data_IF_548946188966
#
_entry.id   IF_548946188966
#
_cell.length_a   1.000
_cell.length_b   1.000
_cell.length_c   1.000
_cell.angle_alpha   90.00
_cell.angle_beta   90.00
_cell.angle_gamma   90.00
#
_symmetry.space_group_name_H-M   'P 1'
#
loop_
_entity.id
_entity.type
_entity.pdbx_description
1 polymer ?
#
# COMPACT_ATOMS: atom_id res chain seq x y z
N UNK A 1 -39.92 56.84 47.84
CA UNK A 1 -38.51 56.58 48.59
C UNK A 1 -37.39 56.41 47.68
N UNK A 2 -36.46 57.17 47.49
CA UNK A 2 -35.39 56.90 46.58
C UNK A 2 -34.38 55.66 47.10
N UNK A 3 -33.92 55.00 46.25
CA UNK A 3 -32.19 54.44 46.79
C UNK A 3 -31.88 54.47 45.12
N UNK A 4 -30.78 55.70 45.00
CA UNK A 4 -29.74 55.67 44.30
C UNK A 4 -28.37 54.64 44.38
N UNK A 5 -27.93 53.83 43.70
CA UNK A 5 -26.61 53.62 43.77
C UNK A 5 -25.78 53.63 42.54
N UNK A 6 -24.75 54.60 42.91
CA UNK A 6 -23.78 54.84 41.49
C UNK A 6 -23.06 53.97 40.66
N UNK A 7 -23.29 54.01 39.39
CA UNK A 7 -22.66 53.86 38.66
C UNK A 7 -20.98 54.19 38.30
N UNK A 8 -20.27 54.39 39.07
CA UNK A 8 -18.77 54.68 39.15
C UNK A 8 -17.70 54.00 38.78
N UNK A 9 -17.67 52.24 37.96
CA UNK A 9 -16.74 51.58 37.92
C UNK A 9 -16.73 50.94 35.98
N UNK A 10 -17.52 51.43 35.36
CA UNK A 10 -17.17 51.44 34.19
C UNK A 10 -16.41 52.12 32.94
N UNK A 11 -16.14 53.28 34.03
CA UNK A 11 -15.56 54.35 32.64
C UNK A 11 -13.83 53.68 32.64
N UNK A 12 -13.63 53.23 33.98
CA UNK A 12 -11.62 52.97 34.49
C UNK A 12 -11.07 52.11 33.90
N UNK A 13 -12.06 50.61 33.22
CA UNK A 13 -11.56 49.79 32.16
C UNK A 13 -11.56 50.53 30.66
N UNK A 14 -12.26 51.15 30.10
CA UNK A 14 -11.75 51.85 29.00
C UNK A 14 -10.66 52.00 28.41
N UNK A 15 -9.91 53.12 29.20
CA UNK A 15 -9.26 54.00 29.18
C UNK A 15 -7.55 53.35 29.56
N UNK A 16 -7.84 52.22 30.01
CA UNK A 16 -6.22 50.99 30.14
C UNK A 16 -6.10 50.16 28.42
N UNK A 17 -7.66 50.07 28.35
CA UNK A 17 -7.59 49.32 26.81
C UNK A 17 -6.91 50.00 25.92
N UNK A 18 -6.80 50.94 25.83
CA UNK A 18 -6.42 51.89 24.24
C UNK A 18 -5.24 52.52 24.10
N UNK A 19 -4.47 52.38 25.30
CA UNK A 19 -3.46 53.04 24.65
C UNK A 19 -1.57 52.34 25.17
N UNK A 20 -1.86 50.77 25.35
CA UNK A 20 -1.35 49.56 25.33
C UNK A 20 -1.22 49.30 23.96
N UNK A 21 0.08 49.33 22.88
CA UNK A 21 0.02 49.28 21.64
C UNK A 21 0.04 48.10 21.47
N UNK A 22 1.05 47.17 22.69
CA UNK A 22 1.48 45.73 23.04
C UNK A 22 0.66 45.17 23.31
N UNK A 23 -0.48 45.53 23.57
CA UNK A 23 -1.75 44.08 23.73
C UNK A 23 -2.75 44.65 22.51
N UNK A 24 -2.80 45.56 22.22
CA UNK A 24 -3.26 45.81 20.98
C UNK A 24 -2.67 44.51 19.84
N UNK A 25 -1.36 44.78 19.29
CA UNK A 25 -0.23 44.33 18.94
C UNK A 25 -0.33 41.97 18.92
N UNK A 26 -0.62 42.31 20.32
CA UNK A 26 -0.52 40.69 20.60
C UNK A 26 -1.84 40.53 20.25
N UNK A 27 -3.37 41.06 20.64
CA UNK A 27 -4.11 40.66 20.04
C UNK A 27 -4.35 40.27 18.79
N UNK A 28 -3.88 41.38 18.09
CA UNK A 28 -4.26 41.02 16.78
C UNK A 28 -3.42 39.93 15.89
N UNK A 29 -2.00 39.50 16.14
CA UNK A 29 -1.31 38.70 16.09
C UNK A 29 -2.09 37.41 16.63
N UNK A 30 -2.94 36.77 17.45
CA UNK A 30 -3.85 35.86 17.99
C UNK A 30 -4.68 35.83 17.26
N UNK A 31 -5.42 36.69 17.16
CA UNK A 31 -6.63 36.92 15.77
C UNK A 31 -6.45 36.48 14.49
N UNK A 32 -5.41 37.02 14.04
CA UNK A 32 -4.75 36.55 12.70
C UNK A 32 -4.61 35.19 12.59
N UNK A 33 -3.54 34.65 14.21
CA UNK A 33 -3.23 33.51 14.10
C UNK A 33 -4.60 32.10 13.75
N UNK A 34 -5.77 32.41 14.67
CA UNK A 34 -7.12 32.05 15.27
C UNK A 34 -7.73 31.80 13.57
N UNK A 35 -7.78 32.96 12.92
CA UNK A 35 -8.27 32.88 11.35
C UNK A 35 -7.34 32.13 10.31
N UNK A 36 -6.06 32.25 10.54
CA UNK A 36 -5.22 31.22 9.38
C UNK A 36 -5.68 29.89 10.10
N UNK A 37 -5.99 29.25 11.20
CA UNK A 37 -5.92 28.23 11.55
C UNK A 37 -7.27 27.46 11.07
N UNK A 38 -8.04 28.49 11.47
CA UNK A 38 -9.73 28.23 11.32
C UNK A 38 -10.15 27.83 9.55
N UNK A 39 -9.13 29.10 8.54
CA UNK A 39 -9.19 28.55 7.62
C UNK A 39 -8.53 27.13 7.34
N UNK A 40 -7.60 26.96 7.46
CA UNK A 40 -7.32 25.97 6.97
C UNK A 40 -7.51 24.52 7.44
N UNK A 41 -8.62 24.54 8.31
CA UNK A 41 -8.80 23.54 8.79
C UNK A 41 -10.59 23.03 8.28
N UNK A 42 -10.91 24.14 7.97
CA UNK A 42 -12.17 24.48 6.68
C UNK A 42 -11.96 23.61 5.73
N UNK A 43 -10.68 24.43 5.41
CA UNK A 43 -10.43 23.66 3.75
C UNK A 43 -9.83 22.35 3.54
N UNK A 44 -9.35 21.78 4.75
CA UNK A 44 -8.84 20.51 4.53
C UNK A 44 -10.27 19.55 4.78
N UNK A 45 -11.03 19.86 5.75
CA UNK A 45 -12.62 19.41 5.77
C UNK A 45 -13.06 19.20 4.36
N UNK A 46 -13.14 19.95 3.55
CA UNK A 46 -13.63 19.98 2.24
C UNK A 46 -13.37 19.14 1.26
N UNK A 47 -11.85 19.21 1.25
CA UNK A 47 -10.92 18.42 0.61
C UNK A 47 -11.44 17.27 0.98
N UNK A 48 -11.05 16.23 2.48
CA UNK A 48 -11.72 15.21 2.69
C UNK A 48 -13.46 14.64 2.41
N UNK A 49 -13.96 15.91 2.54
CA UNK A 49 -15.18 14.95 2.01
C UNK A 49 -14.72 15.25 0.41
N UNK A 50 -14.54 15.93 -0.16
CA UNK A 50 -14.57 15.99 -1.55
C UNK A 50 -13.72 14.33 -1.93
N UNK A 51 -12.68 14.06 -1.16
CA UNK A 51 -11.86 12.66 -1.67
C UNK A 51 -13.00 11.40 -0.95
N UNK A 52 -13.84 11.83 -0.60
CA UNK A 52 -14.44 11.08 0.00
C UNK A 52 -15.84 10.51 -0.88
N UNK A 53 -16.57 11.34 -1.83
CA UNK A 53 -17.14 11.69 -2.52
C UNK A 53 -16.91 11.08 -3.65
N UNK A 54 -15.76 11.98 -4.02
CA UNK A 54 -15.28 11.25 -5.32
C UNK A 54 -14.76 9.56 -5.32
N UNK A 55 -14.44 9.04 -4.51
CA UNK A 55 -14.20 7.77 -4.17
C UNK A 55 -12.60 7.66 -4.64
N UNK A 56 -11.47 8.25 -4.28
CA UNK A 56 -10.46 8.51 -4.65
C UNK A 56 -9.45 8.26 -3.33
N UNK A 57 -7.82 8.03 -3.34
CA UNK A 57 -6.91 7.88 -2.33
C UNK A 57 -6.04 9.04 -2.88
N UNK A 58 -5.61 9.60 -1.93
CA UNK A 58 -3.81 10.52 -2.17
C UNK A 58 -3.02 9.54 -2.65
N UNK A 59 -1.92 9.69 -3.40
CA UNK A 59 -0.91 8.74 -3.89
C UNK A 59 -0.34 10.11 -5.21
N UNK A 60 0.97 8.90 -5.23
CA UNK A 60 1.49 9.20 -6.27
C UNK A 60 2.11 8.42 -7.83
N UNK A 61 2.04 8.75 -8.48
CA UNK A 61 3.07 7.99 -10.01
C UNK A 61 4.24 8.33 -10.01
N UNK A 62 5.08 7.38 -10.09
CA UNK A 62 6.63 7.56 -10.51
C UNK A 62 6.93 7.66 -11.86
N UNK A 63 7.63 8.19 -12.74
CA UNK A 63 7.45 8.56 -14.05
C UNK A 63 9.27 9.31 -14.11
N UNK A 64 9.54 8.47 -14.89
CA UNK A 64 11.18 9.41 -14.99
C UNK A 64 11.79 9.77 -13.63
N UNK A 65 12.05 8.90 -12.98
CA UNK A 65 12.32 8.68 -11.69
C UNK A 65 11.83 9.61 -10.79
N UNK A 66 10.78 10.40 -11.06
CA UNK A 66 10.17 11.85 -9.95
C UNK A 66 8.56 11.50 -9.81
N UNK A 67 8.61 11.28 -8.49
CA UNK A 67 7.06 11.60 -7.93
C UNK A 67 6.00 12.76 -8.21
N UNK A 68 5.53 12.29 -9.15
CA UNK A 68 3.86 12.53 -8.99
C UNK A 68 2.96 13.08 -8.24
N UNK A 69 2.65 13.94 -7.46
CA UNK A 69 1.43 13.41 -6.39
C UNK A 69 -0.07 14.04 -7.28
N UNK A 70 -1.02 13.31 -6.73
CA UNK A 70 -2.53 13.38 -7.09
C UNK A 70 -3.48 12.49 -6.52
N UNK A 71 -4.86 11.70 -7.31
CA UNK A 71 -5.29 11.18 -5.94
C UNK A 71 -5.34 9.68 -7.97
N UNK A 72 -5.64 8.40 -6.98
CA UNK A 72 -5.94 7.30 -7.65
C UNK A 72 -7.34 7.04 -7.17
N UNK A 73 -8.39 6.74 -8.01
CA UNK A 73 -9.94 5.90 -8.18
C UNK A 73 -9.43 4.73 -7.15
N UNK A 74 -10.70 4.46 -5.94
CA UNK A 74 -10.64 3.28 -5.56
C UNK A 74 -10.69 2.49 -6.10
N UNK A 75 -9.58 1.54 -5.84
CA UNK A 75 -10.09 -0.08 -6.37
C UNK A 75 -9.94 -1.19 -5.12
N UNK A 76 -9.52 -2.18 -5.29
CA UNK A 76 -9.48 -3.13 -5.24
C UNK A 76 -10.69 -3.94 -4.10
N UNK A 77 -12.04 -3.41 -5.00
CA UNK A 77 -13.09 -4.63 -4.56
C UNK A 77 -13.81 -4.84 -6.04
N UNK A 78 -14.70 -6.25 -5.63
CA UNK A 78 -15.63 -6.14 -7.24
C UNK A 78 -16.82 -6.74 -6.66
N UNK A 79 -18.31 -6.53 -7.33
CA UNK A 79 -19.40 -7.77 -7.47
C UNK A 79 -18.96 -9.16 -7.98
N UNK A 80 -19.90 -9.38 -7.49
CA UNK A 80 -20.11 -11.06 -7.97
C UNK A 80 -20.20 -11.10 -9.26
N UNK A 81 -19.80 -11.88 -9.83
CA UNK A 81 -19.94 -12.10 -11.28
C UNK A 81 -21.35 -12.36 -12.11
N UNK A 82 -21.98 -12.88 -11.04
CA UNK A 82 -23.27 -13.42 -11.28
C UNK A 82 -24.54 -12.44 -11.25
N UNK A 83 -25.34 -12.25 -12.38
CA UNK A 83 -26.14 -10.73 -12.61
C UNK A 83 -27.15 -10.82 -11.08
N UNK A 84 -27.32 -11.34 -10.50
CA UNK A 84 -28.16 -11.76 -8.85
C UNK A 84 -27.07 -11.09 -8.11
N UNK A 85 -25.58 -11.69 -7.61
CA UNK A 85 -24.99 -11.93 -6.77
C UNK A 85 -24.75 -9.55 -6.31
N UNK A 86 -24.97 -9.57 -5.52
CA UNK A 86 -24.52 -8.35 -4.85
C UNK A 86 -23.67 -8.13 -3.99
N UNK A 87 -22.54 -9.30 -3.39
CA UNK A 87 -21.72 -9.41 -2.55
C UNK A 87 -20.52 -8.24 -3.22
N UNK A 88 -20.29 -7.80 -2.28
CA UNK A 88 -18.89 -7.03 -2.50
C UNK A 88 -17.38 -7.44 -2.20
N UNK A 89 -16.75 -8.32 -2.79
CA UNK A 89 -15.60 -9.38 -2.48
C UNK A 89 -14.41 -8.33 -2.38
N UNK A 90 -13.31 -8.66 -1.95
CA UNK A 90 -11.93 -8.11 -1.79
C UNK A 90 -11.36 -8.50 -3.48
N UNK A 91 -10.77 -7.51 -4.34
CA UNK A 91 -10.46 -7.48 -5.44
C UNK A 91 -8.83 -7.06 -5.63
N UNK A 92 -7.92 -7.57 -4.82
CA UNK A 92 -6.67 -7.00 -4.72
C UNK A 92 -5.99 -6.73 -6.35
N UNK A 93 -6.07 -7.78 -6.80
CA UNK A 93 -5.60 -8.30 -8.39
C UNK A 93 -6.04 -6.70 -8.99
N UNK A 94 -6.69 -6.46 -8.85
CA UNK A 94 -7.22 -4.40 -9.74
C UNK A 94 -5.84 -3.28 -9.67
N UNK A 95 -5.32 -3.65 -8.36
CA UNK A 95 -4.24 -2.80 -8.12
C UNK A 95 -2.80 -2.81 -9.74
N UNK A 96 -3.00 -4.26 -9.79
CA UNK A 96 -1.98 -5.09 -10.72
C UNK A 96 -2.13 -4.51 -12.05
N UNK A 97 -3.08 -3.87 -12.66
CA UNK A 97 -3.49 -4.01 -14.14
C UNK A 97 -2.98 -2.34 -14.90
N UNK A 98 -3.69 -1.77 -13.93
CA UNK A 98 -3.86 -0.17 -14.42
C UNK A 98 -4.28 0.63 -13.35
N UNK A 99 -4.35 1.95 -13.04
CA UNK A 99 -4.62 2.89 -12.22
C UNK A 99 -5.24 4.27 -12.96
N UNK A 100 -6.11 5.02 -12.31
CA UNK A 100 -6.91 5.53 -12.64
C UNK A 100 -6.69 7.47 -11.99
N UNK A 101 -6.13 7.97 -12.48
CA UNK A 101 -4.98 8.99 -11.95
C UNK A 101 -5.10 10.09 -12.35
N UNK A 102 -5.66 11.38 -11.35
CA UNK A 102 -5.65 13.00 -11.67
C UNK A 102 -4.73 13.47 -10.87
N UNK A 103 -4.21 14.66 -11.47
CA UNK A 103 -3.23 15.42 -10.50
C UNK A 103 -3.45 16.29 -9.48
N UNK A 104 -2.69 16.50 -8.61
CA UNK A 104 -3.08 16.96 -7.42
C UNK A 104 -4.10 18.13 -7.29
N UNK A 105 -3.26 19.52 -8.29
CA UNK A 105 -3.60 20.40 -8.38
C UNK A 105 -4.86 20.78 -9.11
N UNK A 106 -5.11 19.59 -10.24
CA UNK A 106 -6.03 19.81 -10.89
C UNK A 106 -7.24 19.07 -10.17
N UNK A 107 -7.40 17.90 -9.40
CA UNK A 107 -8.16 17.85 -8.33
C UNK A 107 -8.76 18.64 -7.35
N UNK A 108 -7.49 19.22 -6.59
CA UNK A 108 -7.98 20.29 -5.77
C UNK A 108 -9.01 21.58 -6.39
N UNK A 109 -8.09 21.96 -7.52
CA UNK A 109 -8.76 23.25 -7.92
C UNK A 109 -10.37 22.76 -8.71
N UNK A 110 -10.62 21.87 -9.04
CA UNK A 110 -11.60 21.63 -10.22
C UNK A 110 -13.30 21.28 -9.02
N UNK A 111 -14.09 22.34 -9.52
CA UNK A 111 -15.21 22.13 -8.04
C UNK A 111 -15.71 20.95 -8.77
N UNK A 112 -16.44 20.45 -9.85
CA UNK A 112 -17.28 19.35 -10.42
C UNK A 112 -15.91 18.05 -11.38
N UNK A 113 -15.49 17.03 -10.79
CA UNK A 113 -14.74 16.39 -11.20
C UNK A 113 -15.37 15.44 -12.17
N UNK A 114 -15.02 14.91 -13.18
CA UNK A 114 -15.58 14.48 -14.52
C UNK A 114 -14.57 13.32 -15.06
N UNK A 115 -15.13 12.11 -15.19
CA UNK A 115 -14.37 10.64 -15.54
C UNK A 115 -12.78 10.99 -16.52
N UNK A 116 -13.24 12.11 -17.53
CA UNK A 116 -12.41 12.67 -18.62
C UNK A 116 -10.95 13.31 -17.80
N UNK A 117 -10.82 13.76 -16.61
CA UNK A 117 -9.93 14.32 -15.60
C UNK A 117 -8.92 13.17 -15.55
N UNK A 118 -9.63 12.21 -15.21
CA UNK A 118 -8.35 10.64 -15.08
C UNK A 118 -7.87 10.44 -16.19
N UNK A 119 -6.84 10.58 -15.75
CA UNK A 119 -5.61 9.61 -16.82
C UNK A 119 -5.73 7.91 -16.20
N UNK A 120 -5.65 7.10 -17.19
CA UNK A 120 -5.03 6.13 -16.94
C UNK A 120 -3.76 5.66 -16.98
N UNK A 121 -3.47 4.98 -16.38
CA UNK A 121 -2.31 4.80 -16.64
C UNK A 121 -1.96 2.62 -16.25
N UNK A 122 -1.33 2.26 -17.39
CA UNK A 122 -0.97 1.31 -17.62
C UNK A 122 0.76 0.75 -16.66
N UNK A 123 1.00 -0.74 -16.26
CA UNK A 123 2.29 -0.28 -15.78
C UNK A 123 3.72 -0.42 -17.03
N UNK A 124 3.33 0.19 -17.93
CA UNK A 124 4.29 0.11 -19.19
C UNK A 124 4.64 1.86 -19.20
N UNK A 125 3.74 1.99 -18.87
CA UNK A 125 3.27 4.02 -19.05
C UNK A 125 4.32 4.83 -17.91
N UNK A 126 4.76 4.21 -16.18
CA UNK A 126 4.97 4.68 -15.45
C UNK A 126 6.04 3.60 -14.87
N UNK A 127 6.87 3.69 -13.96
CA UNK A 127 7.45 2.88 -12.89
C UNK A 127 7.00 2.45 -11.82
N UNK A 128 6.26 3.51 -11.59
CA UNK A 128 4.91 2.69 -10.21
C UNK A 128 4.08 3.69 -9.88
N UNK A 129 3.54 3.32 -8.64
CA UNK A 129 3.00 4.23 -7.75
C UNK A 129 2.58 4.03 -6.82
N UNK A 130 2.22 4.96 -5.79
CA UNK A 130 1.83 5.04 -4.22
C UNK A 130 0.39 4.76 -4.28
N UNK A 131 -0.18 4.45 -3.55
CA UNK A 131 -1.55 4.43 -3.33
C UNK A 131 -1.76 4.77 -1.79
N UNK A 132 -2.06 5.15 -1.33
CA UNK A 132 -2.43 5.97 0.24
C UNK A 132 -0.36 5.44 0.81
N UNK A 133 -0.98 4.15 1.56
CA UNK A 133 0.79 3.50 2.66
C UNK A 133 1.30 2.69 1.63
N UNK A 134 0.61 2.04 0.82
CA UNK A 134 1.41 0.92 -0.12
C UNK A 134 1.94 1.53 -1.66
N UNK A 135 2.90 1.05 -1.32
CA UNK A 135 4.26 1.22 -3.20
C UNK A 135 3.76 0.19 -3.90
N UNK A 136 3.60 0.38 -5.40
CA UNK A 136 3.81 -0.51 -6.14
C UNK A 136 4.54 0.07 -7.45
N UNK A 137 5.42 -1.47 -7.87
CA UNK A 137 6.67 -1.37 -8.83
C UNK A 137 6.38 -2.49 -10.15
N UNK A 138 6.33 -1.22 -10.92
CA UNK A 138 6.26 -1.48 -12.50
C UNK A 138 7.33 -2.48 -13.03
N UNK A 139 6.83 -4.06 -13.12
CA UNK A 139 7.66 -5.31 -12.80
C UNK A 139 7.05 -5.83 -14.36
N UNK A 140 7.92 -6.63 -14.67
CA UNK A 140 8.03 -7.82 -16.16
C UNK A 140 7.81 -9.30 -15.28
N UNK A 141 6.76 -9.97 -15.31
CA UNK A 141 6.50 -11.07 -14.57
C UNK A 141 5.44 -12.22 -15.59
N UNK A 142 6.00 -13.63 -15.23
CA UNK A 142 5.10 -14.55 -16.23
C UNK A 142 5.15 -15.41 -14.70
N UNK A 143 3.92 -16.01 -14.80
CA UNK A 143 3.32 -16.99 -13.88
C UNK A 143 3.73 -18.55 -14.36
N UNK A 144 4.98 -18.93 -14.38
CA UNK A 144 5.36 -20.12 -14.73
C UNK A 144 4.85 -21.34 -13.77
N UNK A 145 4.03 -20.90 -12.88
CA UNK A 145 3.06 -21.90 -11.97
C UNK A 145 1.73 -22.01 -12.96
N UNK A 146 1.26 -21.12 -13.52
CA UNK A 146 -0.11 -20.59 -13.66
C UNK A 146 0.23 -21.83 -15.54
N UNK A 147 -0.77 -22.51 -15.98
CA UNK A 147 -1.27 -23.02 -17.13
C UNK A 147 -2.04 -21.98 -17.99
N UNK A 148 -1.13 -21.77 -19.07
CA UNK A 148 -2.18 -20.98 -20.35
C UNK A 148 -1.24 -19.81 -20.70
N UNK A 149 -2.03 -18.38 -20.56
CA UNK A 149 -1.61 -17.45 -20.97
C UNK A 149 -0.45 -16.34 -19.60
N UNK A 150 -0.88 -16.75 -18.96
CA UNK A 150 -0.02 -15.99 -17.03
C UNK A 150 1.36 -16.26 -17.35
N UNK A 151 1.84 -17.52 -18.09
CA UNK A 151 3.21 -18.36 -18.64
C UNK A 151 3.82 -17.04 -19.55
N UNK A 152 3.38 -16.12 -20.01
CA UNK A 152 3.76 -15.15 -21.00
C UNK A 152 4.39 -14.14 -20.04
N UNK A 153 5.59 -13.24 -19.93
CA UNK A 153 6.24 -11.92 -19.80
C UNK A 153 5.35 -11.03 -19.80
N UNK A 154 4.68 -10.34 -18.78
CA UNK A 154 3.91 -9.00 -19.23
C UNK A 154 4.22 -8.12 -17.85
N UNK A 155 4.25 -6.66 -18.58
CA UNK A 155 4.75 -5.87 -17.23
C UNK A 155 3.38 -5.62 -16.50
N UNK A 156 3.44 -5.54 -15.60
CA UNK A 156 2.41 -5.03 -14.35
C UNK A 156 2.99 -4.40 -12.68
N UNK A 157 1.87 -4.41 -12.27
CA UNK A 157 2.00 -3.27 -10.81
C UNK A 157 2.20 -4.54 -10.32
N UNK A 158 3.57 -4.94 -9.08
CA UNK A 158 2.91 -5.65 -8.43
C UNK A 158 3.56 -4.80 -7.04
N UNK A 159 2.69 -5.22 -5.74
CA UNK A 159 3.29 -4.41 -4.43
C UNK A 159 4.08 -4.42 -3.80
N UNK A 160 5.09 -4.46 -3.20
CA UNK A 160 6.44 -3.96 -2.84
C UNK A 160 6.20 -3.74 -1.36
N UNK A 161 7.00 -5.01 -0.84
CA UNK A 161 7.34 -5.63 0.36
C UNK A 161 8.50 -4.75 0.78
N UNK A 162 9.37 -5.36 0.35
CA UNK A 162 10.45 -5.03 1.01
C UNK A 162 11.73 -4.33 -0.30
N UNK A 163 12.57 -3.45 -0.42
CA UNK A 163 13.64 -2.92 -1.30
C UNK A 163 14.54 -3.47 -0.94
N UNK A 164 15.19 -4.39 0.14
CA UNK A 164 16.70 -4.85 0.21
C UNK A 164 17.44 -5.79 -1.31
N UNK A 165 18.23 -6.45 -1.10
CA UNK A 165 19.42 -6.91 -1.98
C UNK A 165 18.34 -8.18 -2.53
N UNK A 166 17.37 -8.91 -2.31
CA UNK A 166 16.39 -9.60 -2.16
C UNK A 166 15.11 -8.68 -2.66
N UNK A 167 14.78 -8.11 -3.55
CA UNK A 167 13.08 -7.47 -3.06
C UNK A 167 11.84 -8.66 -3.12
N UNK A 168 11.16 -8.42 -2.23
CA UNK A 168 9.57 -9.21 -2.12
C UNK A 168 8.36 -8.22 -2.95
N UNK A 169 8.04 -9.37 -3.43
CA UNK A 169 6.59 -8.47 -3.85
C UNK A 169 5.21 -9.27 -3.35
N UNK A 170 4.22 -9.01 -3.35
CA UNK A 170 3.01 -9.68 -3.39
C UNK A 170 2.67 -9.32 -4.96
N UNK A 171 2.12 -10.75 -5.37
CA UNK A 171 1.50 -10.91 -6.72
C UNK A 171 -0.04 -11.63 -6.12
N UNK A 172 -1.02 -11.11 -6.98
CA UNK A 172 -2.61 -11.78 -7.19
C UNK A 172 -3.00 -12.60 -7.90
N UNK A 173 -3.64 -13.53 -7.93
CA UNK A 173 -4.34 -14.03 -9.31
C UNK A 173 -5.43 -13.28 -9.40
N UNK A 174 -6.00 -13.49 -10.83
CA UNK A 174 -7.15 -12.70 -11.75
C UNK A 174 -7.94 -13.88 -11.62
N UNK A 175 -9.40 -13.35 -11.21
CA UNK A 175 -10.44 -14.74 -11.53
C UNK A 175 -10.58 -14.89 -13.10
N UNK A 176 -10.75 -16.08 -13.55
CA UNK A 176 -10.81 -15.88 -14.93
C UNK A 176 -11.95 -15.30 -15.26
N UNK A 177 -12.29 -14.68 -16.74
CA UNK A 177 -13.27 -14.02 -17.12
C UNK A 177 -14.64 -14.52 -17.39
N UNK A 178 -14.52 -15.51 -17.19
CA UNK A 178 -15.86 -16.44 -17.16
C UNK A 178 -16.00 -17.73 -16.22
N UNK A 179 -16.58 -17.91 -15.31
CA UNK A 179 -16.93 -18.40 -14.03
C UNK A 179 -18.37 -19.30 -13.99
N UNK A 180 -18.06 -20.38 -14.39
CA UNK A 180 -19.00 -21.71 -13.51
C UNK A 180 -19.26 -22.14 -12.27
N UNK A 181 -19.60 -21.95 -11.07
CA UNK A 181 -19.82 -22.53 -10.11
C UNK A 181 -19.41 -21.91 -8.51
N UNK A 182 -18.93 -22.29 -7.79
CA UNK A 182 -18.57 -21.08 -6.39
C UNK A 182 -17.61 -19.96 -6.49
N UNK A 183 -18.53 -18.98 -6.91
CA UNK A 183 -17.75 -17.43 -7.27
C UNK A 183 -16.87 -17.26 -5.63
N UNK A 184 -17.50 -17.52 -4.40
CA UNK A 184 -16.90 -16.94 -3.36
C UNK A 184 -15.42 -17.80 -2.73
N UNK A 185 -15.63 -18.47 -3.44
CA UNK A 185 -13.77 -19.51 -3.16
C UNK A 185 -13.06 -19.19 -4.53
N UNK A 186 -13.67 -18.63 -5.47
CA UNK A 186 -12.73 -18.18 -6.49
C UNK A 186 -11.84 -16.96 -6.18
N UNK A 187 -13.25 -15.82 -5.48
CA UNK A 187 -12.14 -14.44 -5.14
C UNK A 187 -11.73 -13.97 -3.83
N UNK A 188 -11.71 -15.62 -2.89
CA UNK A 188 -10.97 -16.17 -1.61
C UNK A 188 -9.42 -16.50 -2.21
N UNK A 189 -9.12 -17.28 -3.48
CA UNK A 189 -8.69 -18.19 -3.76
C UNK A 189 -7.24 -16.76 -4.82
N UNK A 190 -8.09 -16.06 -5.23
CA UNK A 190 -7.61 -14.93 -5.64
C UNK A 190 -7.42 -13.63 -4.95
N UNK A 191 -7.90 -13.50 -3.59
CA UNK A 191 -7.43 -12.34 -2.92
C UNK A 191 -6.10 -12.87 -1.68
N UNK A 192 -5.76 -14.23 -1.51
CA UNK A 192 -4.69 -14.76 -1.23
C UNK A 192 -3.28 -14.02 -1.99
N UNK A 193 -2.28 -13.51 -1.19
CA UNK A 193 -1.36 -12.96 -2.12
C UNK A 193 -0.36 -14.23 -2.32
N UNK A 194 0.07 -14.31 -3.72
CA UNK A 194 0.98 -15.20 -4.07
C UNK A 194 2.81 -14.24 -3.35
N UNK A 195 3.85 -14.58 -3.04
CA UNK A 195 4.90 -13.89 -2.80
C UNK A 195 5.86 -14.44 -3.30
N UNK A 196 6.38 -13.30 -4.10
CA UNK A 196 7.45 -13.21 -5.18
C UNK A 196 8.64 -12.40 -4.78
N UNK A 197 9.39 -13.17 -5.18
CA UNK A 197 10.79 -12.25 -5.00
C UNK A 197 11.98 -12.12 -6.72
N UNK A 198 12.76 -11.15 -6.26
CA UNK A 198 13.80 -10.24 -6.80
C UNK A 198 14.97 -10.27 -6.57
N UNK A 199 15.84 -10.93 -7.05
CA UNK A 199 17.32 -10.97 -6.68
C UNK A 199 18.14 -9.98 -7.47
N UNK A 200 18.76 -8.68 -6.62
CA UNK A 200 19.30 -7.46 -7.32
C UNK A 200 17.81 -6.85 -7.75
N UNK A 201 18.31 -5.46 -8.54
CA UNK A 201 17.26 -4.71 -9.32
C UNK A 201 16.91 -5.23 -10.62
N UNK A 202 17.80 -5.92 -11.66
CA UNK A 202 18.26 -6.43 -12.87
C UNK A 202 17.09 -7.97 -12.95
N UNK A 203 17.20 -8.63 -11.67
CA UNK A 203 16.92 -10.06 -11.63
C UNK A 203 15.57 -9.96 -11.81
N UNK A 204 15.16 -11.37 -12.55
CA UNK A 204 13.92 -12.36 -13.07
C UNK A 204 13.48 -12.31 -11.61
N UNK A 205 11.82 -11.70 -11.54
CA UNK A 205 10.64 -12.08 -10.56
C UNK A 205 10.72 -13.57 -10.81
N UNK A 206 10.97 -14.38 -9.34
CA UNK A 206 9.92 -15.81 -9.60
C UNK A 206 8.91 -15.75 -8.10
N UNK A 207 8.57 -16.75 -8.10
CA UNK A 207 7.65 -17.43 -7.31
C UNK A 207 8.27 -17.72 -5.67
N UNK A 208 8.20 -17.44 -4.35
CA UNK A 208 9.63 -17.74 -3.37
C UNK A 208 9.36 -19.21 -3.01
N UNK A 209 7.88 -20.19 -3.50
CA UNK A 209 8.20 -21.56 -3.64
C UNK A 209 8.97 -22.01 -4.60
N UNK A 210 9.63 -21.25 -5.53
CA UNK A 210 10.84 -21.62 -6.63
C UNK A 210 11.92 -21.39 -6.34
N UNK A 211 12.71 -20.60 -5.44
CA UNK A 211 13.89 -20.24 -4.98
C UNK A 211 14.64 -21.47 -4.61
N UNK A 212 15.15 -21.51 -5.50
CA UNK A 212 16.86 -22.61 -5.32
C UNK A 212 17.71 -22.02 -4.66
N UNK A 213 17.45 -22.06 -3.03
CA UNK A 213 18.87 -21.32 -2.10
C UNK A 213 20.21 -21.85 -2.98
N UNK A 214 20.25 -22.93 -2.55
CA UNK A 214 21.75 -23.68 -3.10
C UNK A 214 22.42 -23.04 -4.25
N UNK A 215 21.16 -23.17 -5.37
CA UNK A 215 22.39 -21.99 -6.47
C UNK A 215 22.25 -20.89 -6.95
N UNK A 216 20.88 -19.63 -6.31
CA UNK A 216 20.37 -18.70 -6.07
C UNK A 216 20.95 -17.33 -5.16
N UNK A 217 21.78 -18.22 -3.86
CA UNK A 217 21.81 -17.33 -3.06
C UNK A 217 23.20 -17.80 -1.96
N UNK A 218 24.56 -18.96 -3.44
CA UNK A 218 25.57 -19.22 -3.02
C UNK A 218 26.68 -18.18 -3.00
N UNK A 219 26.70 -16.56 -3.35
CA UNK A 219 27.28 -16.15 -3.51
C UNK A 219 27.68 -15.46 -2.01
N UNK A 220 26.41 -15.76 -1.03
CA UNK A 220 26.52 -15.93 0.10
C UNK A 220 27.15 -16.67 1.23
N UNK A 221 28.80 -16.33 1.89
CA UNK A 221 29.44 -17.71 2.27
C UNK A 221 28.03 -17.93 3.98
N UNK A 222 27.65 -17.32 4.62
CA UNK A 222 27.00 -17.82 5.61
C UNK A 222 25.63 -18.63 5.13
N UNK A 223 24.95 -17.96 4.32
CA UNK A 223 23.40 -18.79 4.01
C UNK A 223 24.26 -20.29 2.87
N UNK A 224 25.62 -19.99 2.45
CA UNK A 224 26.01 -21.49 1.83
C UNK A 224 26.07 -22.46 2.86
N UNK A 225 26.92 -21.92 4.18
CA UNK A 225 27.17 -22.68 5.02
C UNK A 225 25.97 -23.54 5.64
N UNK A 226 25.04 -22.12 5.76
CA UNK A 226 23.72 -23.00 6.71
C UNK A 226 22.70 -23.99 5.78
N UNK A 227 23.06 -23.58 4.39
CA UNK A 227 22.31 -24.40 3.17
C UNK A 227 23.17 -26.29 3.48
N UNK A 228 24.54 -25.90 3.46
CA UNK A 228 25.30 -27.32 3.45
C UNK A 228 25.11 -27.91 5.07
N UNK A 229 25.20 -27.55 6.13
CA UNK A 229 24.71 -28.00 7.03
C UNK A 229 23.02 -28.52 7.35
N UNK A 230 22.23 -27.80 6.39
CA UNK A 230 21.07 -28.61 6.01
C UNK A 230 19.58 -27.65 7.23
N UNK A 231 19.86 -26.52 7.41
CA UNK A 231 19.72 -25.41 8.47
C UNK A 231 18.35 -24.73 7.44
N UNK A 232 18.28 -25.28 6.45
CA UNK A 232 17.16 -24.91 5.38
C UNK A 232 16.65 -26.03 4.80
N UNK A 233 16.59 -27.53 5.33
CA UNK A 233 15.77 -28.45 5.39
C UNK A 233 14.39 -28.58 5.79
N UNK A 234 13.54 -29.48 4.83
CA UNK A 234 12.22 -29.74 5.95
C UNK A 234 12.52 -30.79 6.70
N UNK A 235 12.00 -30.99 7.96
CA UNK A 235 12.19 -32.76 8.49
C UNK A 235 10.53 -32.93 8.82
N UNK A 236 10.26 -34.15 9.43
CA UNK A 236 9.21 -35.30 9.05
C UNK A 236 8.64 -35.72 10.66
N UNK A 237 7.69 -35.80 10.77
CA UNK A 237 6.68 -36.59 11.81
C UNK A 237 6.99 -38.06 12.55
N UNK A 238 8.63 -38.05 12.73
CA UNK A 238 9.36 -39.43 13.26
C UNK A 238 10.62 -39.10 13.87
N UNK A 239 10.53 -37.85 14.43
CA UNK A 239 11.96 -37.41 15.38
C UNK A 239 12.77 -37.37 14.89
N UNK A 240 12.93 -37.75 13.69
CA UNK A 240 14.37 -36.76 12.64
C UNK A 240 14.50 -35.19 12.53
N UNK A 241 14.95 -34.33 13.14
CA UNK A 241 15.25 -32.98 13.30
C UNK A 241 14.14 -32.02 12.19
N UNK A 242 13.15 -32.05 13.03
CA UNK A 242 12.71 -30.92 13.03
C UNK A 242 13.09 -29.63 13.83
N UNK A 243 13.16 -28.59 13.37
CA UNK A 243 13.22 -27.04 14.33
C UNK A 243 12.77 -26.03 13.24
N UNK A 244 11.29 -26.19 13.77
CA UNK A 244 10.03 -24.59 13.05
C UNK A 244 9.27 -24.05 14.25
N UNK A 245 9.04 -25.12 15.55
CA UNK A 245 8.24 -25.19 16.47
C UNK A 245 8.21 -24.02 18.00
N UNK A 246 8.50 -22.71 17.47
CA UNK A 246 8.37 -21.83 18.43
C UNK A 246 7.71 -20.36 17.89
N UNK A 247 7.44 -20.47 16.61
CA UNK A 247 7.23 -19.17 16.35
C UNK A 247 6.06 -19.08 14.69
N UNK A 248 4.90 -20.42 14.63
CA UNK A 248 3.56 -19.60 15.05
C UNK A 248 2.74 -20.42 14.76
N UNK A 249 1.94 -21.12 15.77
CA UNK A 249 0.30 -21.40 15.77
C UNK A 249 0.10 -23.17 15.18
N UNK A 250 0.63 -24.33 15.47
CA UNK A 250 -0.01 -24.98 14.92
C UNK A 250 -1.56 -24.99 14.01
N UNK A 251 -1.62 -24.94 12.95
CA UNK A 251 -2.79 -26.06 12.20
C UNK A 251 -2.22 -26.96 10.59
N UNK A 252 -1.88 -28.29 10.80
CA UNK A 252 -1.24 -29.29 9.71
C UNK A 252 -1.10 -28.13 8.09
N UNK A 253 0.27 -27.94 8.55
CA UNK A 253 1.41 -27.31 7.75
C UNK A 253 1.22 -28.34 6.58
N UNK A 254 0.66 -27.74 5.31
CA UNK A 254 0.83 -28.07 4.26
C UNK A 254 1.97 -28.19 4.03
N UNK A 255 2.87 -29.09 2.86
CA UNK A 255 4.52 -29.42 2.74
C UNK A 255 4.61 -27.88 2.03
N UNK A 256 3.84 -27.23 1.21
CA UNK A 256 3.93 -26.27 0.50
C UNK A 256 4.18 -25.01 1.43
N UNK A 257 3.49 -24.35 2.51
CA UNK A 257 3.69 -23.48 3.40
C UNK A 257 4.98 -23.90 4.27
N UNK A 258 5.35 -24.83 4.57
CA UNK A 258 6.93 -24.84 5.40
C UNK A 258 7.86 -24.25 4.64
N UNK A 259 7.85 -25.03 3.30
CA UNK A 259 8.80 -24.74 2.28
C UNK A 259 8.47 -23.14 1.83
N UNK A 260 7.80 -22.40 2.35
CA UNK A 260 8.06 -20.73 2.05
C UNK A 260 8.49 -20.52 2.94
N UNK A 261 7.96 -20.81 4.36
CA UNK A 261 8.52 -20.08 5.54
C UNK A 261 10.25 -20.60 5.62
N UNK A 262 11.11 -21.43 5.24
CA UNK A 262 11.97 -21.43 4.92
C UNK A 262 12.95 -21.14 3.95
N UNK A 263 12.15 -20.50 3.05
CA UNK A 263 12.80 -19.93 1.82
C UNK A 263 12.99 -18.03 2.51
N UNK A 264 11.68 -17.69 3.09
CA UNK A 264 11.81 -16.58 3.53
C UNK A 264 12.96 -16.32 4.93
N UNK A 265 13.36 -17.34 5.64
CA UNK A 265 14.39 -17.04 6.29
C UNK A 265 15.81 -17.17 5.52
N UNK A 266 16.22 -17.75 4.88
CA UNK A 266 17.03 -17.41 3.74
C UNK A 266 16.88 -16.43 2.98
N UNK A 267 16.09 -15.91 2.76
CA UNK A 267 15.83 -14.44 2.22
C UNK A 267 16.66 -13.62 3.17
N UNK A 268 15.96 -13.43 4.52
CA UNK A 268 16.17 -12.57 5.44
C UNK A 268 17.41 -12.64 6.25
N UNK A 269 18.03 -13.92 6.38
CA UNK A 269 19.43 -13.92 6.48
C UNK A 269 20.37 -13.80 5.16
N UNK A 270 20.29 -13.74 3.98
CA UNK A 270 20.35 -13.56 2.98
C UNK A 270 20.61 -11.63 2.95
N UNK A 271 19.64 -10.64 3.02
CA UNK A 271 19.29 -9.60 2.95
C UNK A 271 20.06 -8.60 3.97
N UNK A 272 20.11 -9.74 5.45
CA UNK A 272 20.98 -9.02 6.71
C UNK A 272 22.52 -9.34 6.45
N UNK A 273 22.72 -10.10 5.99
CA UNK A 273 24.45 -10.57 6.35
C UNK A 273 25.52 -10.54 4.80
N UNK A 274 24.50 -10.27 3.72
CA UNK A 274 25.51 -10.61 2.38
C UNK A 274 25.36 -9.26 1.55
N UNK A 275 26.70 -8.80 1.06
CA UNK A 275 26.87 -7.32 0.18
C UNK A 275 26.16 -7.69 -0.77
#
# INVERSE_FOLDING_TARGET
>A
MRISVKVTNFVRINTLYNNIPILKTFIMKTLLFCLLFGLSAAAFCQLEEKIKKEGVVEGAILIEGKEVPGYIRKTGTTVGLAPEDKTVYPAPWQFQSSIQFILKEVFENTEKIRNKLYHRYDAKDCEGYRYDTMLFESVKYSDMSAVGMNMIPKKMFMRKISSDKISLFFYFDSPPAILSGNYERVYEECAEPALVYRVRKDGKLKRVNDLNIEKELQDCPMVAEKQSKGEYKALDTQGKKIPLGKFLGSKLINNTTFRTDVRLLAIDDYNKNCN
#
